data_IF_884345354979
#
_entry.id   IF_884345354979
#
_cell.length_a   1.000
_cell.length_b   1.000
_cell.length_c   1.000
_cell.angle_alpha   90.00
_cell.angle_beta   90.00
_cell.angle_gamma   90.00
#
_symmetry.space_group_name_H-M   'P 1'
#
loop_
_entity.id
_entity.type
_entity.pdbx_description
1 polymer ?
#
# COMPACT_ATOMS: atom_id res chain seq x y z
N UNK A 1 -7.66 10.43 21.35
CA UNK A 1 -8.72 10.92 20.76
C UNK A 1 -9.04 9.59 22.41
N UNK A 2 -8.92 9.44 23.64
CA UNK A 2 -9.53 8.51 24.87
C UNK A 2 -9.91 9.05 25.30
N UNK A 3 -10.61 10.55 24.91
CA UNK A 3 -12.07 11.24 26.03
C UNK A 3 -13.22 11.14 25.40
N UNK A 4 -14.25 10.82 25.34
CA UNK A 4 -15.67 11.39 25.02
C UNK A 4 -15.78 12.69 25.26
N UNK A 5 -16.06 13.82 24.60
CA UNK A 5 -16.48 15.16 24.50
C UNK A 5 -17.16 15.31 25.42
N UNK A 6 -16.86 16.23 26.69
CA UNK A 6 -17.63 16.63 28.07
C UNK A 6 -18.84 17.68 27.24
N UNK A 7 -18.96 18.47 26.47
CA UNK A 7 -19.86 19.44 25.72
C UNK A 7 -21.06 18.75 24.74
N UNK A 8 -22.31 19.04 25.02
CA UNK A 8 -23.01 18.50 23.76
C UNK A 8 -22.89 19.35 22.83
N UNK A 9 -22.42 20.29 22.36
CA UNK A 9 -21.68 20.82 21.44
C UNK A 9 -20.38 20.75 20.76
N UNK A 10 -19.60 19.77 21.38
CA UNK A 10 -18.45 19.24 20.35
C UNK A 10 -18.91 17.32 20.44
N UNK A 11 -19.86 17.03 21.43
CA UNK A 11 -20.57 15.54 20.61
C UNK A 11 -21.03 16.01 19.37
N UNK A 12 -22.45 16.92 19.17
CA UNK A 12 -22.62 17.11 17.93
C UNK A 12 -21.74 17.02 16.72
N UNK A 13 -20.45 17.71 16.81
CA UNK A 13 -19.78 18.12 15.80
C UNK A 13 -18.85 16.91 15.47
N UNK A 14 -19.01 15.65 16.03
CA UNK A 14 -18.80 14.31 15.94
C UNK A 14 -19.49 13.22 15.96
N UNK A 15 -20.57 13.87 15.43
CA UNK A 15 -21.75 12.81 15.29
C UNK A 15 -21.77 12.38 14.15
N UNK A 16 -21.54 10.75 13.55
CA UNK A 16 -21.61 10.72 13.04
C UNK A 16 -22.70 9.51 12.75
N UNK A 17 -24.06 9.89 12.82
CA UNK A 17 -25.36 9.41 12.47
C UNK A 17 -25.61 9.32 11.09
N UNK A 18 -25.56 10.82 10.64
CA UNK A 18 -25.64 11.00 9.00
C UNK A 18 -24.64 10.06 8.24
N UNK A 19 -23.86 9.45 8.60
CA UNK A 19 -22.79 8.27 7.53
C UNK A 19 -23.25 7.41 7.26
N UNK A 20 -24.30 7.28 8.31
CA UNK A 20 -25.10 5.57 8.08
C UNK A 20 -24.09 4.52 8.09
N UNK A 21 -23.55 4.34 8.98
CA UNK A 21 -21.89 3.68 9.08
C UNK A 21 -22.40 1.97 9.22
N UNK A 22 -23.47 1.61 9.93
CA UNK A 22 -23.96 0.82 10.44
C UNK A 22 -24.64 -0.44 9.27
N UNK A 23 -25.30 0.72 8.18
CA UNK A 23 -26.27 0.20 7.13
C UNK A 23 -25.47 0.28 5.54
N UNK A 24 -24.02 0.82 5.47
CA UNK A 24 -23.21 0.38 4.36
C UNK A 24 -23.05 -0.87 4.35
N UNK A 25 -22.68 -1.31 2.76
CA UNK A 25 -22.03 -2.45 2.47
C UNK A 25 -20.90 -2.67 2.95
N UNK A 26 -20.32 -3.65 3.08
CA UNK A 26 -19.09 -4.04 3.27
C UNK A 26 -17.88 -3.17 2.36
N UNK A 27 -18.50 -3.80 1.33
CA UNK A 27 -17.02 -2.74 0.22
C UNK A 27 -17.12 -1.10 0.22
N UNK A 28 -17.76 -0.58 0.90
CA UNK A 28 -18.20 0.73 1.07
C UNK A 28 -18.20 1.12 2.82
N UNK A 29 -17.97 0.01 3.45
CA UNK A 29 -17.59 0.49 4.99
C UNK A 29 -16.40 1.65 5.37
N UNK A 30 -16.69 2.46 6.05
CA UNK A 30 -15.77 3.39 6.70
C UNK A 30 -14.98 2.72 7.26
N UNK A 31 -13.48 2.15 6.34
CA UNK A 31 -12.86 1.50 7.77
C UNK A 31 -11.33 2.10 7.38
N UNK A 32 -10.94 2.43 8.50
CA UNK A 32 -9.26 3.40 8.12
C UNK A 32 -8.31 2.11 8.23
N UNK A 33 -7.38 1.86 7.98
CA UNK A 33 -5.90 1.36 7.92
C UNK A 33 -4.95 2.41 8.03
N UNK A 34 -4.02 2.10 9.24
CA UNK A 34 -2.46 2.54 9.76
C UNK A 34 -1.74 1.82 10.26
N UNK A 35 -0.36 2.12 9.67
CA UNK A 35 0.69 1.72 10.16
C UNK A 35 1.15 2.68 11.79
N UNK A 36 0.70 1.70 12.62
CA UNK A 36 1.29 2.23 14.10
C UNK A 36 2.67 1.97 13.89
N UNK A 37 3.59 1.01 13.68
CA UNK A 37 4.78 0.75 13.87
C UNK A 37 5.66 0.60 12.18
N UNK A 38 6.84 0.95 12.18
CA UNK A 38 7.86 1.02 10.91
C UNK A 38 8.98 0.65 10.92
N UNK A 39 9.52 -0.88 10.75
CA UNK A 39 10.55 -1.19 11.18
C UNK A 39 11.74 -1.62 9.47
N UNK A 40 13.01 -1.30 9.97
CA UNK A 40 13.81 -2.50 8.83
C UNK A 40 13.60 -3.60 8.74
N UNK A 41 13.65 -3.91 8.17
CA UNK A 41 13.84 -5.34 8.02
C UNK A 41 14.89 -6.01 7.46
N UNK A 42 15.41 -7.00 6.92
CA UNK A 42 16.70 -7.83 6.40
C UNK A 42 16.07 -6.79 5.05
N UNK A 43 17.43 -6.88 4.19
CA UNK A 43 17.65 -6.20 2.64
C UNK A 43 16.94 -4.98 2.20
N UNK A 44 15.93 -5.57 1.53
CA UNK A 44 14.94 -3.97 1.07
C UNK A 44 13.87 -4.47 1.90
N UNK A 45 14.00 -5.12 3.14
CA UNK A 45 12.26 -5.30 3.34
C UNK A 45 11.73 -4.66 5.10
N UNK A 46 10.66 -4.19 4.77
CA UNK A 46 10.08 -3.58 5.92
C UNK A 46 9.35 -4.13 6.36
N UNK A 47 9.04 -3.90 8.38
CA UNK A 47 8.21 -4.23 9.16
C UNK A 47 7.29 -3.32 9.51
N UNK A 48 6.07 -3.83 9.07
CA UNK A 48 4.71 -3.13 9.37
C UNK A 48 4.01 -3.56 10.93
N UNK A 49 3.66 -2.72 11.51
CA UNK A 49 2.71 -2.56 12.24
C UNK A 49 1.46 -1.97 12.00
N UNK A 50 0.57 -2.99 11.50
CA UNK A 50 -0.79 -2.48 10.93
C UNK A 50 -1.95 -2.24 11.75
N UNK A 51 -2.80 -1.13 11.96
CA UNK A 51 -3.60 -1.15 12.74
C UNK A 51 -5.12 -0.83 12.10
N UNK A 52 -6.43 -1.32 12.08
CA UNK A 52 -7.22 -1.47 11.47
C UNK A 52 -8.52 -0.71 12.60
N UNK A 53 -9.27 0.62 12.07
CA UNK A 53 -10.36 0.82 12.95
C UNK A 53 -11.78 0.54 12.14
N UNK A 54 -12.33 0.05 12.39
CA UNK A 54 -13.70 0.07 12.17
C UNK A 54 -15.15 0.62 13.38
N UNK A 55 -15.35 1.56 13.00
CA UNK A 55 -16.29 2.15 14.01
C UNK A 55 -17.69 1.61 13.69
N UNK A 56 -17.60 1.38 12.57
CA UNK A 56 -19.39 0.35 12.70
C UNK A 56 -19.33 -0.79 13.35
N UNK A 57 -18.10 -1.72 13.56
CA UNK A 57 -18.54 -2.75 14.06
C UNK A 57 -18.80 -3.95 13.33
N UNK A 58 -18.42 -3.92 11.63
CA UNK A 58 -18.71 -4.09 10.42
C UNK A 58 -18.17 -5.78 10.28
N UNK A 59 -16.78 -6.00 10.48
CA UNK A 59 -16.29 -6.97 10.76
C UNK A 59 -16.36 -7.66 12.33
N UNK A 60 -16.11 -9.14 11.86
CA UNK A 60 -16.33 -9.87 13.35
C UNK A 60 -15.89 -9.77 14.04
N UNK A 61 -16.11 -10.44 15.78
CA UNK A 61 -15.62 -10.45 16.73
C UNK A 61 -14.54 -11.70 16.86
N UNK A 62 -13.15 -11.44 16.06
CA UNK A 62 -12.33 -12.58 15.31
C UNK A 62 -10.98 -12.17 14.70
N UNK A 63 -9.76 -13.17 14.42
CA UNK A 63 -9.05 -12.51 13.68
C UNK A 63 -9.76 -12.82 12.42
N UNK A 64 -8.95 -11.55 11.17
CA UNK A 64 -8.95 -11.42 9.97
C UNK A 64 -8.44 -11.65 9.31
N UNK A 65 -8.54 -12.52 8.35
CA UNK A 65 -7.52 -12.04 7.04
C UNK A 65 -7.54 -11.46 6.11
N UNK A 66 -6.44 -10.67 6.06
CA UNK A 66 -5.80 -9.26 5.63
C UNK A 66 -4.82 -9.45 4.61
N UNK A 67 -4.95 -9.02 3.37
CA UNK A 67 -3.59 -8.92 2.48
C UNK A 67 -3.41 -7.54 1.93
N UNK A 68 -1.93 -7.57 2.17
CA UNK A 68 -1.28 -6.09 1.79
C UNK A 68 -1.05 -6.21 0.12
N UNK A 69 -1.29 -5.41 -0.74
CA UNK A 69 -0.86 -5.33 -2.16
C UNK A 69 0.09 -4.16 -2.33
N UNK A 70 1.23 -4.67 -3.01
CA UNK A 70 1.82 -3.30 -3.99
C UNK A 70 1.84 -3.50 -5.47
N UNK A 71 1.87 -2.62 -6.43
CA UNK A 71 2.37 -2.98 -7.69
C UNK A 71 2.82 -2.14 -8.19
N UNK A 72 4.31 -1.92 -8.49
CA UNK A 72 5.54 -1.47 -9.15
C UNK A 72 5.22 -1.59 -10.70
N UNK A 73 5.15 -3.08 -10.99
CA UNK A 73 5.08 -3.46 -12.58
C UNK A 73 4.02 -3.54 -12.27
N UNK A 74 3.60 -4.13 -13.53
CA UNK A 74 2.68 -5.49 -14.28
C UNK A 74 1.71 -6.75 -13.45
N UNK A 75 2.75 -6.94 -12.17
CA UNK A 75 2.64 -8.12 -11.32
C UNK A 75 2.34 -7.41 -9.90
N UNK A 76 1.15 -7.75 -9.15
CA UNK A 76 1.48 -7.07 -7.80
C UNK A 76 1.95 -8.21 -6.98
N UNK A 77 3.10 -7.49 -6.48
CA UNK A 77 3.43 -7.65 -4.78
C UNK A 77 2.23 -8.04 -3.49
N UNK A 78 1.91 -9.30 -3.14
CA UNK A 78 0.83 -9.29 -2.79
C UNK A 78 1.19 -10.33 -1.46
N UNK A 79 1.51 -9.92 -0.10
CA UNK A 79 1.82 -10.73 1.38
C UNK A 79 0.36 -10.30 1.74
N UNK A 80 -0.09 -11.80 2.51
CA UNK A 80 -1.14 -12.12 2.93
C UNK A 80 -0.71 -12.03 4.45
N UNK A 81 -1.00 -11.57 5.45
CA UNK A 81 -1.17 -11.52 6.97
C UNK A 81 -2.00 -11.69 7.76
N UNK A 82 -2.22 -11.91 8.87
CA UNK A 82 -3.70 -11.77 10.12
C UNK A 82 -3.29 -9.89 10.70
N UNK A 83 -5.14 -9.60 11.05
CA UNK A 83 -5.36 -8.68 11.72
C UNK A 83 -6.27 -9.42 13.14
N UNK A 84 -5.68 -9.29 14.37
CA UNK A 84 -6.66 -9.85 15.58
C UNK A 84 -7.16 -8.54 16.27
N UNK A 85 -8.39 -9.02 16.90
CA UNK A 85 -9.26 -7.73 17.41
C UNK A 85 -8.11 -7.55 18.94
N UNK A 86 -8.12 -6.36 18.71
CA UNK A 86 -7.71 -5.97 20.12
C UNK A 86 -8.40 -5.43 21.16
N UNK A 87 -9.37 -4.49 20.78
CA UNK A 87 -10.69 -4.41 21.59
C UNK A 87 -12.06 -4.22 20.07
N UNK A 88 -13.04 -3.92 20.56
CA UNK A 88 -13.88 -3.75 19.80
C UNK A 88 -13.79 -2.88 18.72
N UNK A 89 -14.55 -2.76 17.62
CA UNK A 89 -13.92 -2.05 16.29
C UNK A 89 -12.07 -1.64 15.96
N UNK A 90 -11.21 -2.49 16.38
CA UNK A 90 -9.78 -2.33 16.44
C UNK A 90 -8.87 -3.53 16.32
N UNK A 91 -8.59 -3.68 15.11
CA UNK A 91 -7.62 -4.97 14.71
C UNK A 91 -6.35 -4.74 14.60
N UNK A 92 -5.20 -5.47 15.11
CA UNK A 92 -4.01 -5.37 14.40
C UNK A 92 -2.87 -6.45 13.99
N UNK A 93 -1.76 -6.11 13.28
CA UNK A 93 -2.22 -7.26 12.54
C UNK A 93 0.27 -6.90 12.24
N UNK A 94 0.97 -7.71 12.20
CA UNK A 94 2.27 -7.80 11.79
C UNK A 94 2.19 -8.06 10.10
N UNK A 95 3.34 -7.56 9.40
CA UNK A 95 3.71 -7.95 7.64
C UNK A 95 4.94 -7.51 7.82
N UNK A 96 5.47 -8.33 7.15
CA UNK A 96 6.89 -7.94 6.26
C UNK A 96 6.69 -7.95 4.81
N UNK A 97 7.08 -6.51 4.38
CA UNK A 97 7.23 -6.50 3.10
C UNK A 97 8.87 -6.11 2.25
N UNK A 98 8.92 -7.64 1.84
CA UNK A 98 10.09 -7.23 0.99
C UNK A 98 9.91 -6.44 -0.35
N UNK A 99 10.69 -5.52 -0.36
CA UNK A 99 10.56 -4.47 -1.83
C UNK A 99 10.93 -5.33 -2.85
N UNK A 100 12.37 -6.00 -2.77
CA UNK A 100 12.89 -6.45 -3.63
C UNK A 100 11.96 -8.11 -4.65
N UNK A 101 11.15 -8.36 -4.09
CA UNK A 101 10.19 -9.77 -4.26
C UNK A 101 9.42 -8.79 -5.08
N UNK A 102 9.23 -7.38 -5.39
CA UNK A 102 8.76 -6.72 -6.42
C UNK A 102 8.57 -7.08 -7.58
N UNK A 103 7.81 -7.21 -8.83
CA UNK A 103 8.52 -8.03 -10.05
C UNK A 103 8.34 -6.47 -10.80
N UNK A 104 9.40 -6.08 -10.81
CA UNK A 104 9.28 -4.82 -11.71
C UNK A 104 9.93 -5.07 -12.97
N UNK A 105 9.91 -4.15 -14.43
CA UNK A 105 10.09 -4.19 -15.69
C UNK A 105 11.98 -4.80 -16.00
N UNK A 106 12.61 -5.01 -17.13
CA UNK A 106 14.08 -5.39 -17.01
C UNK A 106 14.62 -3.89 -16.87
N UNK A 107 14.00 -2.74 -18.07
CA UNK A 107 14.77 -1.82 -17.98
C UNK A 107 14.34 -1.01 -16.56
N UNK A 108 14.09 -1.99 -15.37
CA UNK A 108 13.51 -0.54 -14.21
C UNK A 108 12.09 -0.24 -14.61
N UNK A 109 11.92 -0.07 -12.89
CA UNK A 109 10.79 1.26 -12.65
C UNK A 109 11.45 2.67 -11.81
N UNK A 110 11.09 3.28 -12.30
CA UNK A 110 10.51 4.73 -11.94
C UNK A 110 9.16 4.69 -11.42
N UNK A 111 8.99 5.29 -9.72
CA UNK A 111 7.58 6.03 -9.59
C UNK A 111 7.55 5.96 -8.37
N UNK A 112 6.26 5.86 -8.06
CA UNK A 112 5.47 5.86 -6.57
C UNK A 112 4.42 4.99 -6.41
N UNK A 113 4.57 4.72 -6.16
CA UNK A 113 3.01 3.54 -5.19
C UNK A 113 2.59 3.49 -4.16
N UNK A 114 0.69 3.18 -3.77
CA UNK A 114 0.35 3.13 -2.42
C UNK A 114 0.15 1.59 -1.82
N UNK A 115 0.88 1.14 -0.76
CA UNK A 115 0.30 -0.28 -0.29
C UNK A 115 -1.21 0.13 -0.09
N UNK A 116 -2.05 -1.23 -0.39
CA UNK A 116 -3.54 -1.31 -0.41
C UNK A 116 -3.24 -2.62 -0.12
N UNK A 117 -4.53 -2.06 1.76
CA UNK A 117 -4.92 -3.41 1.98
C UNK A 117 -6.44 -4.28 1.97
N UNK A 118 -6.50 -4.82 1.60
CA UNK A 118 -7.50 -5.85 1.18
C UNK A 118 -7.94 -6.93 2.57
N UNK A 119 -8.93 -6.75 2.89
CA UNK A 119 -10.29 -7.22 3.78
C UNK A 119 -11.33 -8.28 2.75
N UNK A 120 -11.63 -9.54 3.36
CA UNK A 120 -12.07 -10.39 2.80
C UNK A 120 -13.11 -10.45 4.11
N UNK A 121 -15.12 -10.16 3.85
CA UNK A 121 -15.89 -10.76 4.79
C UNK A 121 -17.16 -11.29 3.87
N UNK A 122 -17.42 -12.84 4.32
CA UNK A 122 -18.75 -12.87 3.75
C UNK A 122 -18.79 -12.44 1.98
N UNK A 123 -18.27 -13.23 1.73
CA UNK A 123 -17.64 -13.04 -0.27
C UNK A 123 -17.02 -11.61 -0.22
N UNK A 124 -17.76 -10.72 0.25
CA UNK A 124 -17.71 -9.52 -0.08
C UNK A 124 -15.75 -8.73 -0.02
N UNK A 125 -15.48 -7.77 -0.51
CA UNK A 125 -14.29 -7.60 -0.43
C UNK A 125 -14.75 -5.79 -0.02
N UNK A 126 -13.32 -5.62 0.85
CA UNK A 126 -13.27 -4.34 1.24
C UNK A 126 -11.76 -3.91 1.06
N UNK A 127 -11.00 -2.52 0.39
CA UNK A 127 -9.71 -1.87 -0.04
C UNK A 127 -9.52 -0.71 0.46
N UNK A 128 -8.34 -0.55 1.40
CA UNK A 128 -8.15 1.05 1.50
C UNK A 128 -6.66 1.05 1.48
N UNK A 129 -6.76 2.10 1.69
CA UNK A 129 -4.86 2.67 1.27
C UNK A 129 -4.25 2.41 2.86
N UNK A 130 -3.22 2.59 2.95
CA UNK A 130 -2.41 1.99 4.25
C UNK A 130 -1.96 3.41 4.70
N UNK A 131 -2.70 4.29 5.69
CA UNK A 131 -1.98 5.41 5.95
C UNK A 131 -0.82 5.26 6.64
N UNK A 132 0.21 6.59 6.46
CA UNK A 132 1.40 6.28 7.49
C UNK A 132 1.70 7.32 7.92
N UNK A 133 1.40 7.83 9.48
CA UNK A 133 1.80 9.05 10.63
C UNK A 133 3.09 10.02 9.48
N UNK A 134 3.00 11.22 10.15
CA UNK A 134 3.88 11.83 9.43
C UNK A 134 5.53 11.85 10.37
N UNK A 135 4.96 10.99 11.37
CA UNK A 135 6.09 10.73 12.18
C UNK A 135 7.37 9.86 12.05
N UNK A 136 6.76 9.37 11.10
CA UNK A 136 7.45 7.83 10.86
C UNK A 136 9.01 8.45 9.64
N UNK A 137 9.72 8.07 9.73
CA UNK A 137 11.11 8.14 8.94
C UNK A 137 10.83 7.95 7.57
N UNK A 138 11.87 8.29 6.53
CA UNK A 138 11.87 7.65 5.34
C UNK A 138 12.91 6.66 5.55
N UNK A 139 12.52 5.47 5.06
CA UNK A 139 13.38 4.20 4.80
C UNK A 139 14.03 4.14 3.33
N UNK A 140 15.22 3.85 3.22
CA UNK A 140 15.99 3.95 2.06
C UNK A 140 16.59 2.91 1.48
N UNK A 141 16.58 1.35 0.85
CA UNK A 141 17.25 0.49 0.75
C UNK A 141 17.83 0.73 -1.26
N UNK A 142 18.84 -0.37 -1.32
CA UNK A 142 19.44 -0.54 -2.57
C UNK A 142 18.96 -1.37 -2.50
N UNK A 143 18.29 -2.20 -3.78
CA UNK A 143 18.20 -3.55 -4.63
C UNK A 143 19.09 -3.67 -5.62
N UNK A 144 19.83 -4.87 -5.18
CA UNK A 144 21.03 -5.08 -5.99
C UNK A 144 20.34 -5.36 -7.70
N UNK A 145 20.76 -6.24 -8.56
CA UNK A 145 20.54 -6.89 -9.54
C UNK A 145 20.24 -7.84 -9.41
N UNK A 146 18.80 -8.04 -9.90
CA UNK A 146 17.79 -9.25 -9.52
C UNK A 146 17.00 -10.05 -10.75
N UNK A 147 16.62 -10.79 -10.63
CA UNK A 147 16.28 -11.76 -11.87
C UNK A 147 15.96 -11.11 -13.29
N UNK A 148 17.17 -10.46 -13.92
CA UNK A 148 17.36 -9.37 -14.75
C UNK A 148 16.90 -8.17 -14.87
N UNK A 149 16.54 -7.46 -13.74
CA UNK A 149 15.84 -6.36 -13.83
C UNK A 149 17.70 -5.24 -13.17
N UNK A 150 17.22 -4.25 -13.61
CA UNK A 150 18.33 -3.23 -13.25
C UNK A 150 18.34 -2.66 -12.11
N UNK A 151 19.53 -2.28 -11.66
CA UNK A 151 19.40 -2.06 -9.90
C UNK A 151 18.28 -0.87 -9.33
N UNK A 152 17.82 -0.83 -8.56
CA UNK A 152 17.14 0.07 -7.88
C UNK A 152 17.11 1.26 -6.28
N UNK A 153 17.31 1.85 -6.05
CA UNK A 153 16.55 2.35 -4.60
C UNK A 153 15.37 2.79 -4.86
N UNK A 154 15.13 2.00 -3.31
CA UNK A 154 13.84 2.19 -3.25
C UNK A 154 13.59 2.77 -1.64
N UNK A 155 12.73 3.90 -1.64
CA UNK A 155 12.05 4.62 -0.36
C UNK A 155 10.57 4.36 -0.10
N UNK A 156 10.72 4.51 1.13
CA UNK A 156 9.28 4.09 1.53
C UNK A 156 9.22 5.36 3.04
N UNK A 157 7.97 5.69 2.89
CA UNK A 157 7.94 7.25 3.78
C UNK A 157 6.54 7.60 3.87
N UNK A 158 6.24 8.14 4.67
CA UNK A 158 4.88 9.11 4.50
C UNK A 158 4.68 9.82 3.89
N UNK A 159 3.69 10.41 2.93
CA UNK A 159 3.22 11.46 1.75
C UNK A 159 3.14 12.42 2.45
N UNK A 160 3.82 13.67 2.34
CA UNK A 160 3.96 15.07 3.14
C UNK A 160 2.81 15.83 3.15
N UNK A 161 1.62 15.37 3.31
CA UNK A 161 0.33 15.92 4.04
C UNK A 161 -0.36 15.11 5.09
N UNK A 162 -1.52 15.56 5.61
CA UNK A 162 -2.22 14.84 6.54
C UNK A 162 -3.34 14.53 5.97
N UNK A 163 -4.61 13.36 6.32
CA UNK A 163 -3.35 12.16 6.37
C UNK A 163 -2.57 11.72 5.46
N UNK A 164 -1.25 11.38 5.89
CA UNK A 164 -0.22 10.68 5.14
C UNK A 164 -0.61 9.25 4.86
N UNK A 165 -0.26 9.31 3.40
CA UNK A 165 -0.14 7.96 3.10
C UNK A 165 1.09 7.34 2.98
N UNK A 166 1.27 5.91 3.32
CA UNK A 166 2.46 4.89 3.06
C UNK A 166 2.45 5.31 1.49
N UNK A 167 4.07 5.47 1.05
CA UNK A 167 4.37 5.70 -0.31
C UNK A 167 5.52 4.61 -0.42
N UNK A 168 5.76 4.60 -1.63
CA UNK A 168 6.78 3.82 -1.96
C UNK A 168 7.69 3.97 -3.37
N UNK A 169 8.43 4.55 -3.22
CA UNK A 169 9.14 5.13 -4.91
C UNK A 169 10.41 4.49 -4.91
N UNK A 170 10.45 4.00 -6.20
CA UNK A 170 11.55 3.37 -7.10
C UNK A 170 12.10 4.08 -8.01
N UNK A 171 13.44 4.03 -8.12
CA UNK A 171 14.64 4.96 -8.71
C UNK A 171 15.26 3.83 -9.75
N UNK A 172 15.57 3.37 -10.58
CA UNK A 172 16.66 2.88 -11.27
C UNK A 172 17.73 3.58 -10.87
N UNK A 173 19.08 2.88 -10.69
CA UNK A 173 20.40 3.51 -9.90
C UNK A 173 21.65 3.00 -11.20
N UNK A 174 22.30 3.64 -11.22
CA UNK A 174 23.30 2.84 -12.10
C UNK A 174 24.05 3.24 -13.35
N UNK A 175 25.10 2.92 -14.23
CA UNK A 175 25.12 3.14 -15.33
C UNK A 175 24.38 2.44 -16.59
N UNK A 176 23.87 1.70 -15.98
CA UNK A 176 22.52 1.26 -17.16
C UNK A 176 21.11 1.60 -17.13
N UNK A 177 20.79 2.25 -16.18
CA UNK A 177 19.61 3.08 -15.92
C UNK A 177 20.32 4.69 -16.82
N UNK A 178 21.01 4.82 -16.83
CA UNK A 178 21.33 6.52 -17.50
C UNK A 178 21.42 6.21 -18.90
N UNK A 179 21.90 4.70 -19.39
CA UNK A 179 21.88 4.75 -21.12
C UNK A 179 20.66 4.23 -21.56
N UNK A 180 19.55 3.39 -21.05
CA UNK A 180 18.80 2.67 -21.33
C UNK A 180 17.05 3.50 -20.51
N UNK A 181 17.17 4.42 -19.66
CA UNK A 181 16.03 4.64 -19.48
C UNK A 181 15.37 5.74 -20.50
N UNK A 182 16.31 6.98 -21.14
CA UNK A 182 15.49 7.49 -22.08
C UNK A 182 14.79 6.92 -23.10
N UNK A 183 15.38 6.47 -24.01
CA UNK A 183 14.56 5.54 -24.70
C UNK A 183 13.27 4.36 -24.01
N UNK A 184 13.14 4.00 -22.79
CA UNK A 184 11.92 2.97 -22.33
C UNK A 184 11.18 3.98 -21.74
N UNK A 185 11.06 5.43 -21.67
CA UNK A 185 10.59 6.02 -21.14
C UNK A 185 9.70 6.98 -22.35
N UNK A 186 10.52 6.58 -24.06
CA UNK A 186 9.80 7.04 -25.31
C UNK A 186 8.74 5.73 -25.92
N UNK A 187 9.31 4.57 -25.14
CA UNK A 187 8.23 3.38 -25.43
C UNK A 187 7.09 3.00 -24.40
N UNK A 188 7.13 3.44 -23.57
CA UNK A 188 6.20 3.77 -22.52
C UNK A 188 5.01 4.06 -22.55
N UNK A 189 4.48 4.95 -23.55
CA UNK A 189 3.29 6.08 -24.21
C UNK A 189 2.01 4.96 -24.45
N UNK A 190 1.10 5.63 -24.22
CA UNK A 190 0.07 4.35 -24.65
C UNK A 190 -0.24 3.28 -26.05
N UNK A 191 -0.39 4.91 -26.70
CA UNK A 191 0.04 4.68 -28.12
C UNK A 191 1.44 3.60 -29.01
N UNK A 192 2.88 3.80 -28.20
CA UNK A 192 3.91 3.05 -28.55
C UNK A 192 3.61 1.68 -27.39
N UNK A 193 3.05 1.45 -27.03
CA UNK A 193 3.03 -0.02 -26.33
C UNK A 193 2.04 -1.13 -27.41
N UNK A 194 0.47 -0.26 -27.87
CA UNK A 194 0.17 -0.92 -28.53
C UNK A 194 0.68 -1.38 -30.07
N UNK A 195 1.57 -0.05 -30.56
CA UNK A 195 2.63 -0.67 -31.47
C UNK A 195 3.72 -2.07 -31.48
N UNK A 196 4.01 -2.03 -30.23
CA UNK A 196 5.22 -2.77 -29.69
C UNK A 196 4.11 -4.02 -29.78
N UNK A 197 3.00 -4.52 -29.39
CA UNK A 197 2.43 -5.65 -29.31
C UNK A 197 2.32 -6.31 -30.50
N UNK A 198 1.80 -5.08 -31.13
CA UNK A 198 1.53 -5.63 -32.68
C UNK A 198 2.53 -6.25 -33.64
N UNK A 199 3.56 -5.60 -33.78
CA UNK A 199 4.88 -6.04 -34.24
C UNK A 199 5.18 -7.26 -33.53
N UNK A 200 4.83 -7.53 -31.89
CA UNK A 200 5.76 -8.96 -31.42
C UNK A 200 4.55 -10.01 -31.74
N UNK A 201 3.38 -10.05 -32.31
CA UNK A 201 2.62 -11.19 -33.33
C UNK A 201 2.65 -11.21 -34.53
N UNK A 202 3.48 -10.47 -35.32
CA UNK A 202 3.83 -10.79 -36.44
C UNK A 202 5.18 -11.61 -36.56
N UNK A 203 6.13 -11.77 -35.37
CA UNK A 203 7.53 -11.94 -35.37
C UNK A 203 7.28 -13.66 -34.86
N UNK A 204 6.29 -14.05 -33.99
CA UNK A 204 5.82 -15.75 -34.35
C UNK A 204 5.04 -16.17 -35.06
#
# INVERSE_FOLDING_TARGET
GEEVPGSAEARRELDLTDLELDTRPFFTALLRHEITDLARGPGASIDLTVRTYDPALRLPVGPQRATLYLSPGRRRLTVPFRLSPVRPGVFEGRVRLDLAAARLPVHGFEGLRHPVLRLRHQGRVHTGILLAPLRFPALTARVPYHAGTTPHRVTVEPEGHNPGRLQVHWQPVGTTATLLHPAARRLSTPRTRRAARLAANILH
#
